data_IF_244062896018
#
_entry.id   IF_244062896018
#
_cell.length_a   1.000
_cell.length_b   1.000
_cell.length_c   1.000
_cell.angle_alpha   90.00
_cell.angle_beta   90.00
_cell.angle_gamma   90.00
#
_symmetry.space_group_name_H-M   'P 1'
#
loop_
_entity.id
_entity.type
_entity.pdbx_description
1 polymer ?
#
# COMPACT_ATOMS: atom_id res chain seq x y z
N UNK A 1 7.41 27.15 3.43
CA UNK A 1 7.38 25.64 3.46
C UNK A 1 8.41 25.34 2.83
N UNK A 2 9.69 25.39 3.08
CA UNK A 2 10.85 25.20 2.16
C UNK A 2 11.66 24.25 2.57
N UNK A 3 11.61 23.03 3.64
CA UNK A 3 12.08 22.28 4.15
C UNK A 3 11.40 21.13 3.19
N UNK A 4 12.98 20.47 2.61
CA UNK A 4 12.47 19.05 1.86
C UNK A 4 13.46 17.70 2.60
N UNK A 5 12.96 17.23 3.53
CA UNK A 5 13.96 15.99 4.15
C UNK A 5 14.86 15.51 3.38
N UNK A 6 15.91 14.97 3.60
CA UNK A 6 16.98 14.52 2.87
C UNK A 6 16.72 13.06 2.43
N UNK A 7 15.86 12.34 2.86
CA UNK A 7 15.30 10.64 2.50
C UNK A 7 13.56 11.17 3.13
N UNK A 8 12.82 10.22 1.73
CA UNK A 8 11.69 10.29 1.80
C UNK A 8 10.90 9.68 2.68
N UNK A 9 10.25 10.47 3.40
CA UNK A 9 9.60 9.19 4.32
C UNK A 9 8.56 8.09 3.78
N UNK A 10 7.85 8.44 2.46
CA UNK A 10 7.63 7.36 1.17
C UNK A 10 8.43 6.65 0.90
N UNK A 11 7.92 5.17 0.93
CA UNK A 11 9.50 3.72 0.35
C UNK A 11 8.37 3.44 -1.15
N UNK A 12 8.97 3.92 -1.98
CA UNK A 12 8.22 3.97 -3.67
C UNK A 12 8.92 1.98 -4.04
N UNK A 13 9.74 1.38 -3.60
CA UNK A 13 10.03 0.48 -3.84
C UNK A 13 9.39 -0.39 -3.74
N UNK A 14 8.64 -0.32 -2.59
CA UNK A 14 7.30 -1.71 -2.36
C UNK A 14 5.99 -1.00 -1.68
N UNK A 15 5.21 -1.40 -2.41
CA UNK A 15 3.74 -0.73 -2.58
C UNK A 15 2.60 -1.46 -2.25
N UNK A 16 2.66 -1.84 -1.03
CA UNK A 16 1.57 -2.76 -0.73
C UNK A 16 -0.33 -2.08 -0.69
N UNK A 17 -0.67 -2.69 -1.68
CA UNK A 17 -2.29 -2.59 -2.27
C UNK A 17 -2.94 -3.38 -2.40
N UNK A 18 -4.60 -3.39 -1.71
CA UNK A 18 -5.19 -4.12 -1.91
C UNK A 18 -5.88 -4.48 -3.39
N UNK A 19 -6.98 -6.09 -3.60
CA UNK A 19 -7.43 -6.33 -4.63
C UNK A 19 -8.07 -5.48 -5.22
N UNK A 20 -9.14 -4.72 -4.89
CA UNK A 20 -9.79 -3.36 -5.29
C UNK A 20 -8.57 -2.13 -6.00
N UNK A 21 -7.97 -1.78 -5.34
CA UNK A 21 -6.95 -0.55 -5.57
C UNK A 21 -6.16 -1.20 -6.77
N UNK A 22 -5.68 -2.36 -6.92
CA UNK A 22 -4.91 -2.93 -8.39
C UNK A 22 -6.37 -2.84 -9.81
N UNK A 23 -7.00 -3.19 -9.00
CA UNK A 23 -8.55 -3.11 -10.79
C UNK A 23 -8.56 -1.98 -11.21
N UNK A 24 -8.61 -1.17 -9.96
CA UNK A 24 -8.71 0.42 -10.02
C UNK A 24 -7.36 1.21 -10.97
N UNK A 25 -6.21 0.59 -10.38
CA UNK A 25 -4.79 1.16 -11.18
C UNK A 25 -4.88 0.72 -12.51
N UNK A 26 -6.03 -0.40 -13.00
CA UNK A 26 -5.60 -0.97 -13.94
C UNK A 26 -7.07 -0.40 -14.96
N UNK A 27 -7.59 -0.06 -14.27
CA UNK A 27 -9.40 0.59 -15.47
C UNK A 27 -8.20 2.48 -15.39
N UNK A 28 -7.65 2.96 -14.90
CA UNK A 28 -6.79 3.92 -14.92
C UNK A 28 -5.51 3.24 -16.09
N UNK A 29 -5.50 2.73 -16.32
CA UNK A 29 -4.55 2.07 -17.03
C UNK A 29 -3.02 2.51 -17.10
N UNK A 30 -2.98 2.36 -15.14
CA UNK A 30 -2.20 2.33 -14.73
C UNK A 30 -1.47 0.77 -13.98
N UNK A 31 -1.42 -0.03 -15.40
CA UNK A 31 -1.73 -1.16 -14.60
C UNK A 31 -0.10 -1.81 -14.11
N UNK A 32 1.51 -1.60 -14.96
CA UNK A 32 2.42 -1.11 -14.34
C UNK A 32 3.45 -0.10 -14.19
N UNK A 33 2.73 -0.16 -12.61
CA UNK A 33 3.22 0.41 -12.06
C UNK A 33 4.81 0.03 -10.92
N UNK A 34 6.11 0.09 -11.40
CA UNK A 34 7.21 -0.33 -10.47
C UNK A 34 6.53 -0.40 -8.89
N UNK A 35 7.37 -1.82 -8.65
CA UNK A 35 6.79 -1.45 -7.42
C UNK A 35 5.83 -1.92 -6.51
N UNK A 36 4.45 -1.77 -7.09
CA UNK A 36 3.21 -2.61 -6.79
C UNK A 36 3.01 -4.01 -6.19
N UNK A 37 2.82 -4.08 -5.60
CA UNK A 37 2.47 -5.54 -4.80
C UNK A 37 1.75 -5.97 -4.26
N UNK A 38 0.47 -6.62 -4.71
CA UNK A 38 -0.98 -6.93 -3.87
C UNK A 38 -0.25 -7.78 -2.78
N UNK A 39 -1.07 -7.07 -1.57
CA UNK A 39 -1.05 -7.99 -0.45
C UNK A 39 -2.17 -8.86 0.10
N UNK A 40 -2.58 -9.59 0.19
CA UNK A 40 -4.28 -10.57 0.71
C UNK A 40 -4.30 -9.61 2.04
N UNK A 41 -5.49 -9.56 2.46
CA UNK A 41 -6.32 -9.02 3.70
C UNK A 41 -5.64 -10.43 4.80
N UNK A 42 -4.77 -9.46 5.90
CA UNK A 42 -4.43 -10.70 6.84
C UNK A 42 -5.71 -10.73 7.84
N UNK A 43 -6.13 -11.64 8.27
CA UNK A 43 -7.22 -12.08 9.38
C UNK A 43 -6.96 -11.18 10.64
N UNK A 44 -7.86 -10.43 10.67
CA UNK A 44 -7.42 -9.66 11.90
C UNK A 44 -7.75 -10.81 13.07
N UNK A 45 -6.68 -11.51 13.68
CA UNK A 45 -6.89 -12.48 15.30
C UNK A 45 -7.71 -11.40 16.17
N UNK A 46 -9.05 -11.19 16.49
CA UNK A 46 -9.72 -10.99 17.07
C UNK A 46 -9.06 -11.08 18.99
N UNK A 47 -8.36 -10.45 19.32
CA UNK A 47 -7.88 -10.65 20.74
C UNK A 47 -8.66 -10.43 21.68
N UNK A 48 -9.32 -11.62 22.65
CA UNK A 48 -10.38 -10.89 23.30
C UNK A 48 -9.87 -10.40 23.99
N UNK A 49 -10.34 -8.95 24.21
CA UNK A 49 -9.98 -7.77 25.68
C UNK A 49 -10.67 -8.54 26.71
N UNK A 50 -10.36 -9.26 27.75
CA UNK A 50 -11.13 -10.04 28.46
C UNK A 50 -10.29 -9.97 30.15
N UNK A 51 -10.00 -9.09 30.61
CA UNK A 51 -10.13 -8.74 32.21
C UNK A 51 -10.85 -7.40 32.37
#
# INVERSE_FOLDING_TARGET
MDFVPDVSAIRTDHIEVDKETLDMLTALGMSEIPGVVRVDPVPVQQIPFGR
#
